data_IF_572327202319
#
_entry.id   IF_572327202319
#
_cell.length_a   1.000
_cell.length_b   1.000
_cell.length_c   1.000
_cell.angle_alpha   90.00
_cell.angle_beta   90.00
_cell.angle_gamma   90.00
#
_symmetry.space_group_name_H-M   'P 1'
#
loop_
_entity.id
_entity.type
_entity.pdbx_description
1 polymer ?
#
# COMPACT_ATOMS: atom_id res chain seq x y z
N UNK A 1 -4.66 18.70 -27.53
CA UNK A 1 -6.11 18.45 -27.77
C UNK A 1 -6.62 18.55 -26.48
N UNK A 2 -8.17 19.36 -26.52
CA UNK A 2 -8.67 19.28 -25.38
C UNK A 2 -10.06 18.68 -25.38
N UNK A 3 -9.85 17.58 -24.60
CA UNK A 3 -11.26 16.64 -24.26
C UNK A 3 -12.40 17.61 -23.66
N UNK A 4 -13.55 17.92 -23.88
CA UNK A 4 -14.48 18.38 -23.37
C UNK A 4 -15.26 17.30 -22.49
N UNK A 5 -15.65 17.09 -21.44
CA UNK A 5 -16.50 17.29 -20.06
C UNK A 5 -17.57 17.78 -20.06
N UNK A 6 -18.58 17.50 -20.08
CA UNK A 6 -20.02 17.52 -19.71
C UNK A 6 -20.99 17.43 -19.01
N UNK A 7 -20.58 16.33 -18.80
CA UNK A 7 -21.29 15.19 -17.44
C UNK A 7 -20.51 14.55 -16.84
N UNK A 8 -20.67 14.35 -15.47
CA UNK A 8 -19.63 13.59 -13.97
C UNK A 8 -20.81 13.04 -13.28
N UNK A 9 -20.69 11.72 -12.34
CA UNK A 9 -21.67 11.41 -11.41
C UNK A 9 -20.45 10.86 -10.31
N UNK A 10 -21.25 10.22 -9.08
CA UNK A 10 -20.64 9.28 -8.21
C UNK A 10 -19.23 10.03 -7.93
N UNK A 11 -18.89 11.35 -8.10
CA UNK A 11 -17.95 11.76 -7.25
C UNK A 11 -17.30 11.49 -5.77
N UNK A 12 -16.26 10.99 -5.29
CA UNK A 12 -16.11 11.14 -4.08
C UNK A 12 -14.61 11.56 -3.78
N UNK A 13 -14.19 12.26 -2.87
CA UNK A 13 -13.25 13.04 -2.51
C UNK A 13 -12.41 12.11 -1.94
N UNK A 14 -11.17 11.96 -2.21
CA UNK A 14 -9.61 11.46 -1.78
C UNK A 14 -9.07 11.91 -0.60
N UNK A 15 -9.04 12.74 -0.48
CA UNK A 15 -8.31 13.85 0.55
C UNK A 15 -9.47 14.55 1.21
N UNK A 16 -8.77 15.30 2.18
CA UNK A 16 -9.48 16.20 3.40
C UNK A 16 -9.80 17.63 2.87
N UNK A 17 -8.39 17.94 2.05
CA UNK A 17 -9.13 19.53 0.74
C UNK A 17 -9.75 19.33 -0.20
N UNK A 18 -10.39 17.86 -0.21
CA UNK A 18 -11.37 17.60 -1.81
C UNK A 18 -10.17 18.65 -2.85
N UNK A 19 -9.41 18.27 -3.06
CA UNK A 19 -8.36 18.47 -4.61
C UNK A 19 -7.78 17.35 -5.19
N UNK A 20 -8.28 16.06 -4.80
CA UNK A 20 -8.33 15.15 -5.43
C UNK A 20 -9.69 13.78 -5.26
N UNK A 21 -10.34 13.97 -6.44
CA UNK A 21 -11.27 12.82 -6.36
C UNK A 21 -11.54 12.18 -7.47
N UNK A 22 -12.47 10.70 -6.97
CA UNK A 22 -12.67 9.23 -7.94
C UNK A 22 -13.95 10.33 -8.10
N UNK A 23 -14.21 9.93 -9.92
CA UNK A 23 -15.57 10.46 -10.72
C UNK A 23 -15.52 9.74 -12.04
N UNK A 24 -17.30 9.39 -12.07
CA UNK A 24 -17.21 8.76 -13.83
C UNK A 24 -17.47 10.34 -14.15
N UNK A 25 -16.87 10.16 -15.67
CA UNK A 25 -16.84 11.58 -16.49
C UNK A 25 -17.42 10.83 -17.64
N UNK A 26 -18.67 11.54 -18.35
CA UNK A 26 -18.56 10.93 -19.93
C UNK A 26 -17.95 10.78 -21.11
N UNK A 27 -16.74 10.71 -21.14
CA UNK A 27 -16.43 10.76 -21.79
C UNK A 27 -16.84 10.82 -23.53
N UNK A 28 -16.97 11.52 -24.77
CA UNK A 28 -17.37 11.82 -26.10
C UNK A 28 -17.10 10.47 -27.01
N UNK A 29 -15.71 9.72 -26.83
CA UNK A 29 -15.88 8.58 -27.32
C UNK A 29 -16.17 7.13 -26.97
N UNK A 30 -15.76 7.19 -25.31
CA UNK A 30 -15.97 6.34 -24.47
C UNK A 30 -17.14 5.81 -23.81
N UNK A 31 -18.19 7.10 -23.33
CA UNK A 31 -18.95 6.91 -22.56
C UNK A 31 -19.14 7.69 -21.29
N UNK A 32 -19.27 6.74 -20.14
CA UNK A 32 -18.66 6.49 -18.75
C UNK A 32 -17.37 6.02 -18.69
N UNK A 33 -16.67 6.67 -17.81
CA UNK A 33 -15.36 6.00 -17.89
C UNK A 33 -14.78 6.77 -16.27
N UNK A 34 -14.37 5.61 -15.66
CA UNK A 34 -13.41 6.18 -14.04
C UNK A 34 -12.86 6.83 -14.71
N UNK A 35 -12.62 7.67 -13.95
CA UNK A 35 -11.29 9.41 -13.97
C UNK A 35 -11.71 9.42 -12.55
N UNK A 36 -9.64 9.66 -11.80
CA UNK A 36 -9.42 10.27 -10.91
C UNK A 36 -8.72 12.01 -11.50
N UNK A 37 -9.41 12.47 -10.62
CA UNK A 37 -8.99 14.33 -10.93
C UNK A 37 -8.42 14.25 -10.19
N UNK A 38 -7.04 15.39 -10.27
CA UNK A 38 -6.21 15.83 -9.57
C UNK A 38 -6.40 17.74 -9.79
N UNK A 39 -6.19 18.09 -8.91
CA UNK A 39 -5.84 20.16 -9.37
C UNK A 39 -4.65 20.09 -9.65
N UNK A 40 -3.54 19.20 -8.48
CA UNK A 40 -2.47 19.41 -8.79
C UNK A 40 -1.68 19.32 -10.44
N UNK A 41 -3.30 17.96 -11.11
CA UNK A 41 -1.93 17.75 -12.48
C UNK A 41 -2.18 18.48 -13.84
N UNK A 42 -0.46 18.41 -14.30
CA UNK A 42 -0.21 19.83 -15.53
C UNK A 42 -0.77 18.88 -16.50
N UNK A 43 -1.44 17.92 -16.63
CA UNK A 43 -1.99 17.62 -18.09
C UNK A 43 -3.65 18.33 -18.19
N UNK A 44 -3.58 18.58 -19.15
CA UNK A 44 -4.48 19.54 -19.82
C UNK A 44 -5.64 18.98 -20.68
N UNK A 45 -5.33 18.08 -21.18
CA UNK A 45 -6.08 16.77 -22.32
C UNK A 45 -7.83 16.84 -21.68
N UNK A 46 -7.38 16.89 -20.34
CA UNK A 46 -8.85 16.88 -19.59
C UNK A 46 -9.05 18.10 -18.56
N UNK A 47 -9.18 19.22 -18.32
CA UNK A 47 -9.44 20.30 -17.89
C UNK A 47 -9.71 20.06 -16.31
N UNK A 48 -9.17 19.67 -14.96
CA UNK A 48 -9.70 18.87 -14.11
C UNK A 48 -10.40 20.40 -13.25
N UNK A 49 -10.07 21.90 -13.34
CA UNK A 49 -11.03 22.68 -13.22
C UNK A 49 -12.33 22.57 -13.60
N UNK A 50 -12.94 22.43 -14.48
CA UNK A 50 -14.19 22.22 -15.60
C UNK A 50 -14.59 21.14 -14.69
N UNK A 51 -13.93 20.08 -14.81
CA UNK A 51 -14.58 18.82 -13.95
C UNK A 51 -15.09 18.97 -12.84
N UNK A 52 -14.12 19.61 -12.05
CA UNK A 52 -14.39 19.93 -10.42
C UNK A 52 -15.51 21.16 -10.66
N UNK A 53 -15.94 21.72 -11.32
CA UNK A 53 -17.18 22.48 -11.74
C UNK A 53 -18.45 22.34 -12.10
N UNK A 54 -18.24 20.85 -13.05
CA UNK A 54 -19.32 20.30 -12.98
C UNK A 54 -19.54 19.29 -11.45
N UNK A 55 -18.85 18.72 -10.85
CA UNK A 55 -18.97 18.11 -9.56
C UNK A 55 -19.95 19.28 -8.41
N UNK A 56 -19.40 20.62 -8.39
CA UNK A 56 -19.29 20.76 -7.25
C UNK A 56 -19.36 20.93 -5.90
N UNK A 57 -20.67 20.79 -5.18
CA UNK A 57 -20.91 19.73 -4.45
C UNK A 57 -21.28 18.46 -3.97
N UNK A 58 -21.60 17.96 -4.98
CA UNK A 58 -22.40 16.46 -5.21
C UNK A 58 -21.17 15.57 -4.86
N UNK A 59 -20.66 15.38 -4.03
CA UNK A 59 -19.41 14.17 -4.01
C UNK A 59 -19.87 13.79 -2.30
N UNK A 60 -19.28 12.54 -2.50
CA UNK A 60 -18.77 11.56 -1.29
C UNK A 60 -17.96 12.21 -0.58
N UNK A 61 -18.48 12.72 0.66
CA UNK A 61 -17.41 13.19 1.56
C UNK A 61 -16.15 12.64 1.87
N UNK A 62 -14.79 12.65 2.17
CA UNK A 62 -13.86 12.19 2.43
C UNK A 62 -13.81 11.75 4.06
N UNK A 63 -13.30 10.53 4.05
CA UNK A 63 -13.86 9.40 5.12
C UNK A 63 -12.30 9.43 5.52
N UNK A 64 -11.38 9.82 6.30
CA UNK A 64 -9.86 8.98 6.59
C UNK A 64 -10.00 7.70 7.69
N UNK A 65 -9.15 6.73 6.99
CA UNK A 65 -8.94 5.72 7.58
C UNK A 65 -8.69 5.74 9.65
N UNK A 66 -9.35 4.98 9.87
CA UNK A 66 -9.51 4.60 11.37
C UNK A 66 -8.25 4.30 11.64
N UNK A 67 -7.74 3.99 12.83
CA UNK A 67 -7.28 3.79 13.47
C UNK A 67 -6.02 2.26 13.28
N UNK A 68 -7.64 1.18 13.46
CA UNK A 68 -7.61 0.06 13.18
C UNK A 68 -7.59 -0.59 11.92
N UNK A 69 -7.71 0.23 10.60
CA UNK A 69 -8.09 0.27 9.65
C UNK A 69 -6.47 0.35 8.75
N UNK A 70 -5.64 1.87 9.74
CA UNK A 70 -4.19 1.95 9.42
C UNK A 70 -3.49 0.67 9.77
N UNK A 71 -3.70 0.36 11.21
CA UNK A 71 -2.69 -0.59 11.81
C UNK A 71 -2.82 -2.16 11.22
N UNK A 72 -4.29 -2.39 10.63
CA UNK A 72 -4.47 -3.59 9.76
C UNK A 72 -3.95 -3.67 7.95
N UNK A 73 -3.62 -2.62 7.62
CA UNK A 73 -2.89 -2.29 6.40
C UNK A 73 -1.30 -2.30 6.67
N UNK A 74 -0.61 -1.80 7.59
CA UNK A 74 0.72 -1.75 8.27
C UNK A 74 1.08 -2.94 8.65
N UNK A 75 0.52 -3.85 9.20
CA UNK A 75 0.31 -5.23 9.78
C UNK A 75 0.45 -6.31 8.47
N UNK A 76 -0.28 -6.40 7.11
CA UNK A 76 -0.01 -7.11 6.19
C UNK A 76 1.58 -6.67 5.66
N UNK A 77 1.67 -4.99 5.65
CA UNK A 77 3.25 -4.70 5.01
C UNK A 77 4.20 -5.03 5.99
N UNK A 78 4.32 -5.57 7.74
CA UNK A 78 5.00 -6.16 7.87
C UNK A 78 4.87 -7.52 8.04
N UNK A 79 3.58 -8.27 7.66
CA UNK A 79 4.11 -9.53 7.82
C UNK A 79 4.67 -10.32 6.09
N UNK A 80 4.68 -9.12 4.90
CA UNK A 80 5.57 -9.24 3.78
C UNK A 80 6.56 -9.31 4.00
N UNK A 81 7.17 -7.96 4.50
CA UNK A 81 8.99 -8.09 4.81
C UNK A 81 9.08 -9.40 6.02
N UNK A 82 8.90 -9.41 6.75
CA UNK A 82 9.26 -10.96 7.37
C UNK A 82 8.91 -11.84 6.70
N UNK A 83 8.10 -12.22 6.10
CA UNK A 83 7.81 -13.59 4.95
C UNK A 83 9.12 -13.64 4.05
N UNK A 84 9.24 -11.92 3.57
CA UNK A 84 10.50 -11.60 2.29
C UNK A 84 11.67 -12.61 2.97
N UNK A 85 12.26 -11.78 4.50
CA UNK A 85 13.26 -12.18 5.49
C UNK A 85 13.52 -13.83 5.84
N UNK A 86 12.52 -14.42 6.17
CA UNK A 86 11.96 -15.96 6.27
C UNK A 86 12.32 -16.60 4.96
N UNK A 87 11.73 -16.02 3.51
CA UNK A 87 12.81 -16.83 2.04
C UNK A 87 14.21 -17.16 2.25
N UNK A 88 14.94 -15.86 2.66
CA UNK A 88 16.23 -16.01 2.90
C UNK A 88 16.71 -16.71 3.82
N UNK A 89 15.86 -16.99 4.98
CA UNK A 89 16.27 -18.24 6.12
C UNK A 89 16.18 -19.66 5.82
N UNK A 90 15.01 -19.85 4.54
CA UNK A 90 14.72 -21.03 3.84
C UNK A 90 15.61 -21.44 2.71
N UNK A 91 16.48 -20.85 2.15
CA UNK A 91 17.55 -21.09 1.28
C UNK A 91 18.65 -21.16 1.74
N UNK A 92 18.56 -21.14 3.06
CA UNK A 92 19.94 -21.72 3.77
C UNK A 92 19.77 -23.14 4.42
N UNK A 93 18.91 -22.94 5.20
CA UNK A 93 18.19 -23.50 5.94
C UNK A 93 17.75 -24.96 5.27
N UNK A 94 17.09 -24.91 4.11
CA UNK A 94 16.21 -25.77 3.24
C UNK A 94 17.32 -26.39 2.41
N UNK A 95 18.42 -25.60 1.85
CA UNK A 95 19.29 -26.59 1.52
C UNK A 95 20.47 -27.46 2.36
N UNK A 96 19.99 -28.68 2.27
CA UNK A 96 20.87 -29.52 3.21
C UNK A 96 22.48 -29.69 2.87
N UNK A 97 23.14 -29.25 2.04
CA UNK A 97 24.44 -29.42 1.57
C UNK A 97 24.92 -27.87 2.00
N UNK A 98 24.51 -26.99 1.75
CA UNK A 98 24.63 -25.50 2.35
C UNK A 98 24.58 -25.68 3.96
N UNK A 99 23.92 -25.66 4.52
CA UNK A 99 23.53 -25.56 6.15
C UNK A 99 24.19 -26.87 6.94
N UNK A 100 24.66 -28.23 6.34
CA UNK A 100 25.87 -28.94 6.64
C UNK A 100 26.84 -28.02 6.64
N UNK A 101 27.45 -27.27 5.93
CA UNK A 101 28.70 -26.68 5.64
C UNK A 101 28.69 -25.28 6.95
N UNK A 102 27.80 -25.48 7.27
CA UNK A 102 27.50 -24.50 8.90
C UNK A 102 27.85 -24.49 10.10
N UNK A 103 28.87 -24.29 10.63
CA UNK A 103 29.38 -24.34 12.19
C UNK A 103 28.40 -24.44 12.94
N UNK A 104 27.72 -25.48 14.23
CA UNK A 104 26.83 -25.72 15.11
C UNK A 104 26.34 -24.31 15.56
N UNK A 105 27.49 -23.43 15.56
CA UNK A 105 27.63 -22.22 16.25
C UNK A 105 26.26 -20.85 15.63
N UNK A 106 26.43 -21.18 14.05
CA UNK A 106 26.14 -20.55 13.08
C UNK A 106 24.80 -20.89 12.54
N UNK A 107 24.73 -22.30 13.20
CA UNK A 107 22.78 -23.27 12.32
C UNK A 107 22.16 -22.59 13.91
N UNK A 108 22.20 -22.24 14.91
CA UNK A 108 22.19 -21.97 16.13
C UNK A 108 21.55 -20.45 15.69
N UNK A 109 22.71 -19.29 15.39
CA UNK A 109 22.22 -17.70 14.66
C UNK A 109 20.91 -18.26 13.79
N UNK A 110 21.04 -18.95 12.76
CA UNK A 110 20.31 -18.49 11.78
C UNK A 110 19.00 -19.49 12.50
N UNK A 111 18.87 -20.71 13.42
CA UNK A 111 17.98 -20.84 14.24
C UNK A 111 16.82 -19.54 14.92
N UNK A 112 17.84 -19.15 15.60
CA UNK A 112 17.05 -17.98 16.27
C UNK A 112 16.81 -17.03 15.76
N UNK A 113 17.45 -16.30 14.65
CA UNK A 113 16.93 -15.58 14.00
C UNK A 113 15.47 -16.07 12.98
N UNK A 114 15.48 -17.57 12.35
CA UNK A 114 14.30 -17.49 11.85
C UNK A 114 12.78 -17.50 13.01
N UNK A 115 13.00 -17.80 14.60
CA UNK A 115 11.97 -18.19 15.57
C UNK A 115 12.10 -16.56 15.82
N UNK A 116 12.89 -15.63 16.25
CA UNK A 116 12.68 -14.33 16.22
C UNK A 116 11.77 -13.29 14.73
N UNK A 117 11.71 -13.52 13.83
CA UNK A 117 10.88 -13.44 12.56
C UNK A 117 9.45 -14.27 12.23
N UNK A 118 9.48 -15.23 13.02
CA UNK A 118 8.37 -15.60 13.03
C UNK A 118 7.17 -14.90 14.60
N UNK A 119 8.41 -14.72 15.29
CA UNK A 119 7.32 -14.08 16.62
C UNK A 119 7.00 -12.60 16.38
N UNK A 120 7.42 -12.23 15.63
CA UNK A 120 7.44 -10.41 14.79
C UNK A 120 5.74 -10.16 15.51
N UNK A 121 4.73 -10.90 14.84
CA UNK A 121 3.25 -10.70 15.01
C UNK A 121 2.93 -10.45 16.58
N UNK A 122 3.69 -11.10 17.63
CA UNK A 122 3.62 -11.26 18.64
C UNK A 122 4.04 -10.16 19.82
N UNK A 123 5.20 -9.34 18.99
CA UNK A 123 5.74 -8.33 19.78
C UNK A 123 4.47 -7.01 20.20
N UNK A 124 4.89 -6.99 21.13
CA UNK A 124 4.08 -6.01 21.92
C UNK A 124 3.58 -4.75 21.61
N UNK A 125 4.58 -4.12 19.90
CA UNK A 125 4.44 -2.71 19.46
C UNK A 125 3.82 -3.14 18.12
N UNK A 126 3.68 -4.35 17.71
CA UNK A 126 3.30 -4.92 16.58
C UNK A 126 1.67 -4.31 16.79
N UNK A 127 1.78 -3.63 15.03
CA UNK A 127 2.42 -3.79 13.89
C UNK A 127 3.49 -2.42 13.68
N UNK A 128 2.91 -1.22 15.22
CA UNK A 128 3.72 0.02 14.73
C UNK A 128 4.66 0.04 15.01
N UNK A 129 5.62 -0.74 16.16
CA UNK A 129 6.92 -0.91 16.31
C UNK A 129 7.51 -2.07 16.16
N UNK A 130 8.52 -2.47 15.30
CA UNK A 130 8.86 -3.96 15.60
C UNK A 130 10.45 -4.06 15.71
N UNK A 131 10.53 -4.68 16.53
CA UNK A 131 12.28 -4.91 16.57
C UNK A 131 12.88 -6.19 16.12
N UNK A 132 13.28 -6.09 14.67
CA UNK A 132 13.67 -6.58 13.97
C UNK A 132 14.73 -7.87 14.32
N UNK A 133 14.59 -9.59 14.64
CA UNK A 133 15.74 -9.63 15.04
C UNK A 133 17.14 -9.78 14.55
N UNK A 134 18.42 -10.01 14.62
CA UNK A 134 19.43 -9.61 14.20
C UNK A 134 19.94 -10.83 13.00
N UNK A 135 20.08 -10.29 11.44
CA UNK A 135 20.65 -11.47 10.70
C UNK A 135 21.48 -11.81 11.32
N UNK A 136 22.28 -13.36 11.20
CA UNK A 136 23.70 -13.89 10.90
C UNK A 136 24.55 -13.27 9.90
N UNK A 137 25.54 -12.66 10.44
CA UNK A 137 26.55 -12.88 9.61
C UNK A 137 27.28 -13.59 8.57
#
# INVERSE_FOLDING_TARGET
MHILITQVRNAASLQSDNLRMDVEINHPDYGWIPYTLDLADTDTTIDNDEVMALIGNNFTAYVAPTQAELDAALAVKVRADRDARLLEVDAIAGNALRWADLSVGKQGEWSDYRQGLLSVPQQAGFPNQINWPAKPA
#
